data_IF_518739525218
#
_entry.id   IF_518739525218
#
_cell.length_a   1.000
_cell.length_b   1.000
_cell.length_c   1.000
_cell.angle_alpha   90.00
_cell.angle_beta   90.00
_cell.angle_gamma   90.00
#
_symmetry.space_group_name_H-M   'P 1'
#
loop_
_entity.id
_entity.type
_entity.pdbx_description
1 polymer ?
#
# COMPACT_ATOMS: atom_id res chain seq x y z
N UNK A 1 2.61 14.35 -24.44
CA UNK A 1 3.22 13.13 -23.54
C UNK A 1 2.26 13.45 -22.24
N UNK A 2 1.17 12.50 -21.55
CA UNK A 2 0.15 12.81 -20.78
C UNK A 2 1.17 12.08 -19.74
N UNK A 3 0.69 11.61 -18.38
CA UNK A 3 1.14 10.94 -17.37
C UNK A 3 -0.27 10.33 -17.26
N UNK A 4 -0.67 9.50 -16.90
CA UNK A 4 -1.59 8.72 -15.94
C UNK A 4 -1.56 8.16 -14.96
N UNK A 5 -2.35 7.68 -13.95
CA UNK A 5 -1.94 6.82 -12.65
C UNK A 5 -3.21 6.10 -12.34
N UNK A 6 -3.14 5.02 -12.25
CA UNK A 6 -4.34 4.36 -11.41
C UNK A 6 -4.82 4.64 -10.35
N UNK A 7 -5.92 4.44 -9.85
CA UNK A 7 -6.41 4.61 -8.44
C UNK A 7 -7.81 3.81 -7.75
N UNK A 8 -7.55 3.33 -6.70
CA UNK A 8 -8.75 2.12 -6.29
C UNK A 8 -9.99 2.73 -5.48
N UNK A 9 -10.76 2.62 -6.15
CA UNK A 9 -12.00 2.75 -5.38
C UNK A 9 -13.10 1.49 -5.49
N UNK A 10 -13.91 1.79 -4.25
CA UNK A 10 -15.02 0.73 -3.61
C UNK A 10 -14.25 -0.48 -2.73
N UNK A 11 -12.90 -0.02 -2.52
CA UNK A 11 -12.39 -0.73 -0.98
C UNK A 11 -12.10 0.51 0.13
N UNK A 12 -11.74 0.09 1.34
CA UNK A 12 -12.26 0.65 2.43
C UNK A 12 -10.96 -0.14 3.11
N UNK A 13 -10.48 1.00 4.14
CA UNK A 13 -8.97 0.95 4.71
C UNK A 13 -7.89 1.87 3.98
N UNK A 14 -6.74 1.18 4.43
CA UNK A 14 -5.36 1.96 4.17
C UNK A 14 -5.09 1.87 2.60
N UNK A 15 -5.19 0.78 2.06
CA UNK A 15 -4.92 0.51 0.69
C UNK A 15 -5.88 1.39 -0.17
N UNK A 16 -7.24 1.21 0.26
CA UNK A 16 -7.80 2.40 -0.51
C UNK A 16 -7.07 3.77 -0.54
N UNK A 17 -7.12 4.48 0.60
CA UNK A 17 -6.61 5.50 0.77
C UNK A 17 -5.55 5.97 0.35
N UNK A 18 -4.27 5.06 0.40
CA UNK A 18 -2.97 5.19 -0.15
C UNK A 18 -3.28 5.67 -1.71
N UNK A 19 -3.53 4.84 -2.37
CA UNK A 19 -3.67 4.75 -3.35
C UNK A 19 -4.68 6.00 -4.06
N UNK A 20 -5.61 6.52 -3.84
CA UNK A 20 -6.54 7.60 -3.91
C UNK A 20 -5.30 9.26 -3.39
N UNK A 21 -4.79 9.01 -2.43
CA UNK A 21 -3.66 10.07 -1.94
C UNK A 21 -2.52 10.33 -2.94
N UNK A 22 -1.81 9.39 -3.16
CA UNK A 22 -0.61 9.21 -4.35
C UNK A 22 -1.65 9.34 -5.66
N UNK A 23 -3.02 9.20 -5.95
CA UNK A 23 -3.45 9.61 -7.41
C UNK A 23 -3.80 11.20 -7.20
N UNK A 24 -3.95 11.74 -6.26
CA UNK A 24 -4.56 12.98 -5.73
C UNK A 24 -2.88 13.69 -5.53
N UNK A 25 -2.09 13.57 -5.33
CA UNK A 25 -0.70 13.84 -5.45
C UNK A 25 -0.31 14.22 -7.07
N UNK A 26 -0.26 12.96 -7.62
CA UNK A 26 -0.19 13.18 -8.83
C UNK A 26 -1.22 14.09 -9.91
N UNK A 27 -2.56 14.10 -9.49
CA UNK A 27 -3.03 15.46 -9.77
C UNK A 27 -2.96 16.59 -9.56
N UNK A 28 -2.35 16.43 -8.86
CA UNK A 28 -1.61 18.17 -8.30
C UNK A 28 -0.65 18.66 -9.67
N UNK A 29 -0.05 17.41 -9.82
CA UNK A 29 1.13 17.76 -10.85
C UNK A 29 0.99 17.39 -12.62
N UNK A 30 -0.69 17.20 -12.24
CA UNK A 30 -1.02 17.37 -13.82
C UNK A 30 -1.31 15.82 -14.25
N UNK A 31 -1.42 14.62 -13.53
CA UNK A 31 -1.71 13.67 -13.59
C UNK A 31 -3.03 13.45 -14.11
N UNK A 32 -3.52 12.24 -15.46
CA UNK A 32 -4.85 12.05 -15.60
C UNK A 32 -5.06 11.00 -14.68
N UNK A 33 -5.85 10.84 -13.58
CA UNK A 33 -6.59 10.02 -12.82
C UNK A 33 -7.23 8.46 -13.76
N UNK A 34 -6.81 7.12 -13.64
CA UNK A 34 -7.62 5.97 -13.96
C UNK A 34 -8.19 5.10 -13.22
N UNK A 35 -9.52 5.78 -13.02
CA UNK A 35 -10.36 4.81 -11.71
C UNK A 35 -10.62 3.37 -11.62
N UNK A 36 -10.64 2.96 -11.15
CA UNK A 36 -10.30 1.49 -10.69
C UNK A 36 -11.50 0.81 -9.56
N UNK A 37 -12.27 0.47 -9.90
CA UNK A 37 -13.62 -0.18 -8.87
C UNK A 37 -12.87 -1.28 -8.50
N UNK A 38 -13.00 -2.10 -7.10
CA UNK A 38 -13.22 -3.13 -6.54
C UNK A 38 -14.21 -3.83 -6.93
N UNK A 39 -14.19 -4.98 -7.19
CA UNK A 39 -15.61 -5.67 -7.54
C UNK A 39 -15.32 -7.16 -8.05
N UNK A 40 -16.34 -8.57 -7.64
CA UNK A 40 -15.68 -9.87 -8.06
C UNK A 40 -15.39 -10.20 -9.76
N UNK A 41 -14.51 -9.81 -10.24
CA UNK A 41 -13.85 -9.56 -11.71
C UNK A 41 -14.39 -11.12 -12.21
N UNK A 42 -14.15 -12.04 -11.24
CA UNK A 42 -15.05 -13.28 -11.76
C UNK A 42 -16.49 -13.64 -12.14
N UNK A 43 -16.93 -12.15 -12.16
CA UNK A 43 -18.36 -12.43 -12.67
C UNK A 43 -18.71 -11.71 -13.72
N UNK A 44 -17.21 -10.82 -14.14
CA UNK A 44 -17.70 -10.60 -15.90
C UNK A 44 -16.94 -12.17 -16.47
N UNK A 45 -17.61 -12.15 -18.28
CA UNK A 45 -16.99 -12.30 -19.25
C UNK A 45 -15.76 -11.74 -19.73
N UNK A 46 -15.24 -12.98 -20.31
CA UNK A 46 -13.80 -12.02 -21.09
C UNK A 46 -14.37 -10.78 -21.93
N UNK A 47 -15.60 -10.73 -22.80
CA UNK A 47 -16.06 -10.07 -23.63
C UNK A 47 -16.27 -8.72 -22.98
N UNK A 48 -16.72 -8.82 -21.33
CA UNK A 48 -16.80 -7.67 -20.27
C UNK A 48 -15.77 -7.22 -19.50
N UNK A 49 -15.12 -7.86 -19.33
CA UNK A 49 -13.94 -7.66 -18.74
C UNK A 49 -12.88 -6.80 -19.62
N UNK A 50 -12.80 -6.62 -21.18
CA UNK A 50 -12.32 -6.57 -22.10
C UNK A 50 -13.22 -4.66 -22.38
N UNK A 51 -14.22 -4.84 -22.50
CA UNK A 51 -14.92 -3.65 -22.54
C UNK A 51 -14.85 -2.81 -21.21
N UNK A 52 -14.56 -3.14 -20.10
CA UNK A 52 -14.37 -2.24 -19.05
C UNK A 52 -13.17 -2.23 -19.26
N UNK A 53 -11.74 -2.80 -19.11
CA UNK A 53 -10.64 -2.53 -20.29
C UNK A 53 -10.59 -1.29 -20.76
N UNK A 54 -11.49 -1.18 -22.01
CA UNK A 54 -11.14 -0.09 -23.04
C UNK A 54 -11.81 0.94 -22.36
N UNK A 55 -12.91 1.08 -21.44
CA UNK A 55 -13.74 1.74 -20.39
C UNK A 55 -12.47 2.87 -19.85
N UNK A 56 -11.59 1.98 -18.55
CA UNK A 56 -10.41 2.96 -17.91
C UNK A 56 -9.19 3.23 -18.58
N UNK A 57 -9.31 2.71 -19.59
CA UNK A 57 -7.95 3.05 -21.25
C UNK A 57 -7.73 3.81 -21.59
N UNK A 58 -10.00 4.00 -22.14
CA UNK A 58 -9.97 5.23 -23.11
C UNK A 58 -9.01 6.06 -23.04
N UNK A 59 -8.33 7.09 -22.10
CA UNK A 59 -7.96 8.13 -22.02
C UNK A 59 -6.55 8.30 -23.23
N UNK A 60 -5.92 6.78 -22.67
CA UNK A 60 -4.49 6.98 -22.77
C UNK A 60 -4.11 6.72 -24.44
N UNK A 61 -3.30 7.07 -24.90
CA UNK A 61 -2.53 7.29 -26.04
C UNK A 61 -1.10 6.79 -26.71
N UNK A 62 -0.90 6.86 -27.38
CA UNK A 62 0.54 6.41 -27.51
C UNK A 62 1.61 8.07 -27.45
N UNK A 63 2.46 7.45 -27.27
CA UNK A 63 3.47 8.25 -26.42
C UNK A 63 3.23 9.04 -24.69
N UNK A 64 2.41 8.40 -24.27
CA UNK A 64 1.84 8.94 -23.02
C UNK A 64 2.65 7.89 -21.97
N UNK A 65 2.33 7.92 -20.64
CA UNK A 65 2.77 7.17 -19.29
C UNK A 65 1.46 6.77 -18.96
N UNK A 66 1.91 5.19 -17.96
CA UNK A 66 0.86 4.68 -17.18
C UNK A 66 1.62 4.93 -16.02
N UNK A 67 1.74 4.75 -14.86
CA UNK A 67 1.39 4.38 -13.23
C UNK A 67 0.78 3.65 -13.10
N UNK A 68 0.76 2.47 -12.76
CA UNK A 68 0.12 1.25 -12.16
C UNK A 68 0.18 1.02 -10.74
N UNK A 69 -0.95 1.54 -10.04
CA UNK A 69 -0.52 1.48 -8.49
C UNK A 69 -0.92 -0.32 -8.26
N UNK A 70 -0.63 -1.02 -8.20
CA UNK A 70 -0.46 -2.51 -7.79
C UNK A 70 -0.55 -2.78 -5.90
N UNK A 71 -1.18 -3.57 -5.77
CA UNK A 71 -2.42 -4.31 -6.68
C UNK A 71 -3.89 -3.81 -6.66
N UNK A 72 -4.54 -3.69 -7.83
CA UNK A 72 -5.94 -3.20 -7.61
C UNK A 72 -6.73 -3.80 -7.09
N UNK A 73 -6.32 -5.04 -6.03
CA UNK A 73 -6.84 -5.63 -5.47
C UNK A 73 -8.46 -6.91 -6.12
N UNK A 74 -8.16 -6.46 -7.31
CA UNK A 74 -9.35 -7.66 -8.53
C UNK A 74 -8.82 -8.60 -8.81
N UNK A 75 -7.78 -9.01 -8.18
CA UNK A 75 -6.68 -10.66 -8.28
C UNK A 75 -5.76 -10.26 -8.93
N UNK A 76 -4.98 -11.31 -9.27
CA UNK A 76 -3.84 -11.35 -9.91
C UNK A 76 -4.29 -11.28 -11.56
N UNK A 77 -4.84 -12.00 -12.10
CA UNK A 77 -5.29 -12.34 -13.66
C UNK A 77 -5.51 -10.77 -13.79
N UNK A 78 -6.65 -9.94 -12.99
CA UNK A 78 -7.21 -8.75 -13.40
C UNK A 78 -5.82 -7.40 -13.41
N UNK A 79 -4.88 -7.99 -12.68
CA UNK A 79 -3.59 -6.63 -12.65
C UNK A 79 -3.02 -7.15 -13.83
N UNK A 80 -2.83 -8.65 -14.11
CA UNK A 80 -1.91 -9.07 -15.32
C UNK A 80 -2.73 -8.91 -17.03
N UNK A 81 -4.07 -9.10 -16.70
CA UNK A 81 -4.90 -8.48 -17.79
C UNK A 81 -4.77 -7.24 -18.26
N UNK A 82 -4.83 -6.44 -17.18
CA UNK A 82 -4.43 -4.84 -17.67
C UNK A 82 -3.17 -4.23 -18.25
N UNK A 83 -2.23 -5.38 -17.68
CA UNK A 83 -0.81 -4.59 -18.61
C UNK A 83 -0.65 -5.81 -19.46
N UNK A 84 -1.01 -6.78 -19.82
CA UNK A 84 -1.00 -7.08 -20.92
C UNK A 84 -1.69 -7.00 -22.23
N UNK A 85 -3.14 -5.89 -21.91
CA UNK A 85 -3.74 -5.86 -22.44
C UNK A 85 -2.94 -3.89 -23.17
N UNK A 86 -2.70 -3.43 -22.02
CA UNK A 86 -1.72 -2.32 -22.98
C UNK A 86 -0.46 -1.82 -23.17
N UNK A 87 0.61 -3.36 -22.73
CA UNK A 87 1.55 -3.72 -23.68
C UNK A 87 1.13 -3.96 -25.28
N UNK A 88 -0.06 -5.02 -25.23
CA UNK A 88 -0.28 -5.37 -26.59
C UNK A 88 -0.88 -4.20 -27.50
N UNK A 89 -1.56 -3.33 -26.81
CA UNK A 89 -2.25 -2.77 -27.59
C UNK A 89 -1.28 -1.30 -28.35
N UNK A 90 -0.88 -1.08 -27.14
CA UNK A 90 0.39 0.25 -27.48
C UNK A 90 2.01 -0.30 -27.61
N UNK A 91 2.32 -1.12 -27.64
CA UNK A 91 3.88 -1.85 -27.58
C UNK A 91 4.52 -1.12 -26.71
N UNK A 92 5.98 -0.49 -27.69
CA UNK A 92 6.52 0.26 -26.92
C UNK A 92 6.25 2.34 -26.56
N UNK A 93 5.03 2.34 -27.60
CA UNK A 93 4.92 3.74 -27.74
C UNK A 93 4.23 4.21 -26.54
N UNK A 94 3.76 3.43 -25.50
CA UNK A 94 3.32 3.95 -23.89
C UNK A 94 4.43 3.30 -23.20
N UNK A 95 4.54 4.24 -22.12
CA UNK A 95 5.62 3.85 -21.16
C UNK A 95 4.76 2.92 -19.66
N UNK A 96 5.20 1.91 -19.05
CA UNK A 96 4.21 1.71 -18.62
C UNK A 96 5.27 1.68 -16.99
N UNK A 97 5.13 2.35 -15.49
CA UNK A 97 5.50 1.70 -14.51
C UNK A 97 4.42 1.72 -13.58
N UNK A 98 4.58 0.24 -12.84
CA UNK A 98 4.11 -0.13 -12.34
C UNK A 98 4.87 0.30 -10.33
N UNK A 99 4.07 0.54 -9.71
CA UNK A 99 4.37 1.20 -8.45
C UNK A 99 3.52 0.16 -7.49
N UNK A 100 4.67 -0.73 -6.89
CA UNK A 100 4.49 -1.60 -6.09
C UNK A 100 4.13 -1.65 -4.48
N UNK A 101 2.86 -1.44 -4.03
CA UNK A 101 1.95 -0.59 -2.70
C UNK A 101 2.28 -2.01 -2.22
N UNK A 102 2.19 -3.11 -2.46
CA UNK A 102 1.71 -4.84 -1.97
C UNK A 102 1.94 -5.44 -2.61
N UNK A 103 2.64 -6.59 -2.29
CA UNK A 103 2.30 -8.07 -2.95
C UNK A 103 1.69 -8.95 -2.47
N UNK A 104 0.84 -9.30 -2.87
CA UNK A 104 -0.22 -10.22 -2.37
C UNK A 104 -0.25 -11.67 -1.79
N UNK A 105 0.54 -12.49 -2.98
CA UNK A 105 1.80 -13.65 -2.47
C UNK A 105 2.42 -13.66 -1.24
N UNK A 106 2.88 -12.69 -1.09
CA UNK A 106 3.58 -12.02 0.25
C UNK A 106 2.66 -12.41 1.42
N UNK A 107 1.17 -11.34 1.63
CA UNK A 107 1.14 -10.79 1.89
C UNK A 107 -0.02 -11.85 3.04
N UNK A 108 -0.17 -13.16 2.60
CA UNK A 108 -0.62 -14.22 2.27
C UNK A 108 -0.19 -15.73 2.28
N UNK A 109 -0.57 -16.26 3.29
CA UNK A 109 0.22 -17.34 3.45
C UNK A 109 -0.60 -18.91 2.60
N UNK A 110 -0.47 -19.16 1.50
CA UNK A 110 -0.66 -20.16 0.33
C UNK A 110 -0.90 -19.67 -0.48
N UNK A 111 -0.70 -18.36 -0.97
CA UNK A 111 -0.80 -17.34 -2.18
C UNK A 111 0.45 -17.61 -3.00
N UNK A 112 1.27 -18.41 -2.60
CA UNK A 112 2.75 -18.46 -3.49
C UNK A 112 2.92 -18.62 -4.94
N UNK A 113 2.27 -19.64 -4.97
CA UNK A 113 1.73 -20.28 -6.17
C UNK A 113 1.56 -19.23 -7.47
N UNK A 114 0.94 -17.73 -6.78
CA UNK A 114 0.96 -16.66 -7.55
C UNK A 114 1.93 -15.59 -8.05
N UNK A 115 3.42 -15.86 -7.43
CA UNK A 115 4.38 -15.66 -7.37
C UNK A 115 4.87 -15.36 -8.74
N UNK A 116 4.78 -16.58 -9.68
CA UNK A 116 5.22 -16.57 -11.21
C UNK A 116 4.23 -15.52 -12.18
N UNK A 117 3.06 -15.49 -11.73
CA UNK A 117 2.38 -14.36 -12.48
C UNK A 117 2.83 -13.20 -12.56
N UNK A 118 2.95 -12.55 -11.07
CA UNK A 118 3.51 -11.65 -10.47
C UNK A 118 4.63 -11.19 -11.28
N UNK A 119 5.81 -11.45 -11.32
CA UNK A 119 6.79 -11.80 -11.77
C UNK A 119 6.97 -11.68 -13.18
N UNK A 120 6.31 -12.20 -14.01
CA UNK A 120 5.90 -12.28 -15.23
C UNK A 120 5.21 -10.67 -15.21
N UNK A 121 4.19 -10.37 -14.73
CA UNK A 121 2.88 -9.52 -15.40
C UNK A 121 4.78 -7.82 -14.75
N UNK A 122 5.38 -8.24 -13.62
CA UNK A 122 5.74 -6.98 -13.34
C UNK A 122 7.65 -6.81 -14.54
N UNK A 123 7.49 -8.30 -15.30
CA UNK A 123 8.73 -7.95 -16.31
C UNK A 123 8.07 -7.42 -17.59
N UNK A 124 6.53 -7.09 -17.66
CA UNK A 124 6.32 -6.32 -18.74
C UNK A 124 6.49 -4.77 -18.07
N UNK A 125 6.86 -4.51 -17.32
CA UNK A 125 6.44 -2.70 -17.01
C UNK A 125 8.08 -2.34 -17.62
N UNK A 126 8.38 -0.88 -17.68
CA UNK A 126 9.66 -0.22 -18.05
C UNK A 126 10.06 -0.03 -16.65
N UNK A 127 9.63 0.43 -15.66
CA UNK A 127 9.78 0.64 -14.50
C UNK A 127 8.95 0.29 -13.37
N UNK A 128 9.36 -0.17 -12.43
CA UNK A 128 8.70 -0.69 -10.99
C UNK A 128 9.46 0.87 -9.58
N UNK A 129 8.54 0.54 -9.07
CA UNK A 129 8.73 1.67 -8.00
C UNK A 129 8.27 0.97 -6.93
N UNK A 130 9.32 0.28 -6.02
CA UNK A 130 9.32 -0.51 -4.54
C UNK A 130 9.31 0.15 -3.22
N UNK A 131 8.70 -0.50 -2.08
CA UNK A 131 9.06 0.17 -1.21
C UNK A 131 10.24 0.38 -0.38
N UNK A 132 11.39 -0.57 -0.88
CA UNK A 132 12.45 -0.66 0.52
C UNK A 132 13.61 -0.90 -0.53
N UNK A 133 14.72 -1.37 -0.11
CA UNK A 133 16.27 -1.81 -1.38
C UNK A 133 16.04 -3.47 -1.47
N UNK A 134 15.33 -4.04 0.07
CA UNK A 134 14.85 -5.51 0.68
C UNK A 134 14.01 -5.94 -0.42
N UNK A 135 13.02 -5.09 -0.78
CA UNK A 135 11.96 -5.59 -2.09
C UNK A 135 12.52 -5.66 -3.18
N UNK A 136 13.57 -4.87 -3.68
CA UNK A 136 13.79 -4.79 -5.11
C UNK A 136 15.25 -5.51 -4.95
N UNK A 137 15.90 -6.15 -4.02
CA UNK A 137 16.63 -7.22 -3.99
C UNK A 137 15.69 -8.43 -4.47
N UNK A 138 15.25 -8.71 -3.51
CA UNK A 138 13.95 -10.20 -3.47
C UNK A 138 13.50 -10.05 -5.04
N UNK A 139 13.32 -9.22 -5.48
CA UNK A 139 11.93 -9.09 -6.95
C UNK A 139 13.54 -9.29 -7.78
N UNK A 140 14.70 -9.18 -7.77
CA UNK A 140 15.66 -9.00 -8.96
C UNK A 140 16.22 -11.28 -8.74
N UNK A 141 15.86 -11.23 -7.55
CA UNK A 141 16.22 -12.84 -7.01
C UNK A 141 14.91 -13.52 -7.58
N UNK A 142 13.78 -12.96 -7.57
CA UNK A 142 12.60 -13.59 -8.22
C UNK A 142 12.45 -13.44 -9.50
N UNK A 143 13.45 -13.30 -9.94
CA UNK A 143 13.38 -12.88 -11.66
C UNK A 143 12.91 -11.62 -12.58
N UNK A 144 12.70 -10.69 -11.55
CA UNK A 144 12.87 -9.19 -12.23
C UNK A 144 13.91 -8.86 -13.10
N UNK A 145 13.66 -9.08 -14.40
CA UNK A 145 15.24 -8.51 -15.03
C UNK A 145 15.22 -7.70 -15.82
N UNK A 146 13.57 -6.77 -16.53
CA UNK A 146 13.16 -5.96 -17.75
C UNK A 146 13.05 -4.28 -16.97
N UNK A 147 12.36 -4.43 -15.97
CA UNK A 147 12.12 -3.26 -15.78
C UNK A 147 13.42 -2.35 -14.66
N UNK A 148 13.41 -1.02 -14.89
CA UNK A 148 14.46 -0.20 -13.74
C UNK A 148 13.52 -0.36 -12.48
N UNK A 149 14.02 -0.04 -11.43
CA UNK A 149 13.66 -0.37 -10.24
C UNK A 149 13.89 0.85 -9.39
N UNK A 150 12.91 1.66 -9.02
CA UNK A 150 13.51 2.99 -7.91
C UNK A 150 12.94 2.60 -6.44
N UNK A 151 13.31 2.70 -5.34
CA UNK A 151 13.10 3.15 -4.09
C UNK A 151 12.62 3.82 -3.57
N UNK A 152 11.09 4.23 -3.05
CA UNK A 152 10.24 5.28 -2.55
C UNK A 152 10.99 5.24 -1.38
N UNK A 153 11.17 3.87 -0.12
CA UNK A 153 11.30 4.37 0.77
C UNK A 153 10.91 4.62 1.98
N UNK A 154 9.72 5.70 2.14
CA UNK A 154 8.61 5.96 2.88
C UNK A 154 7.53 6.47 2.57
N UNK A 155 6.13 6.52 2.81
CA UNK A 155 5.34 7.09 2.53
C UNK A 155 4.66 8.61 3.08
N UNK A 156 4.66 9.16 2.48
CA UNK A 156 3.88 10.73 2.44
C UNK A 156 2.76 10.59 3.54
N UNK A 157 2.00 11.50 4.28
CA UNK A 157 1.44 12.10 5.14
C UNK A 157 1.29 13.32 4.42
N UNK A 158 0.24 13.51 3.69
CA UNK A 158 0.54 15.44 3.18
C UNK A 158 -0.69 15.95 4.44
N UNK A 159 -0.77 15.81 5.54
CA UNK A 159 -1.26 16.56 6.29
C UNK A 159 -0.86 17.77 7.23
N UNK A 160 -1.83 18.90 7.37
CA UNK A 160 -1.39 19.89 8.36
C UNK A 160 -1.38 19.22 9.69
N UNK A 161 -0.25 19.79 10.14
CA UNK A 161 -0.55 19.41 11.77
C UNK A 161 -0.29 21.07 12.25
N UNK A 162 -0.91 21.04 13.74
CA UNK A 162 -0.64 21.81 14.55
C UNK A 162 0.50 22.04 15.01
N UNK A 163 1.65 23.51 14.90
CA UNK A 163 2.71 23.61 15.25
C UNK A 163 3.06 24.10 16.47
N UNK A 164 1.52 24.72 16.90
CA UNK A 164 1.73 25.38 18.55
C UNK A 164 2.01 24.19 19.42
N UNK A 165 1.58 22.92 19.13
CA UNK A 165 1.92 21.80 19.58
C UNK A 165 3.45 21.17 19.72
N UNK A 166 4.15 21.87 21.06
CA UNK A 166 5.53 21.25 21.37
C UNK A 166 5.37 19.75 21.80
N UNK A 167 6.02 18.77 20.99
CA UNK A 167 6.00 17.45 21.79
C UNK A 167 7.03 17.31 23.00
N UNK A 168 6.27 16.95 24.35
CA UNK A 168 6.95 16.48 25.43
C UNK A 168 7.84 15.50 25.26
N UNK A 169 8.36 14.64 26.06
CA UNK A 169 9.15 13.53 26.84
C UNK A 169 7.53 13.35 27.53
N UNK A 170 7.32 11.97 26.90
CA UNK A 170 6.20 11.00 27.89
C UNK A 170 6.65 9.56 27.84
N UNK A 171 6.62 8.97 28.70
CA UNK A 171 6.94 7.25 28.89
C UNK A 171 5.40 6.52 28.52
N UNK A 172 5.15 6.97 27.23
CA UNK A 172 4.04 6.25 26.26
C UNK A 172 4.44 5.95 24.57
N UNK A 173 3.96 5.14 24.67
CA UNK A 173 4.14 4.65 23.28
C UNK A 173 2.84 4.39 22.51
N UNK A 174 3.12 5.08 21.15
CA UNK A 174 1.42 5.02 20.80
C UNK A 174 1.31 3.90 19.16
N UNK A 175 0.61 3.22 19.31
CA UNK A 175 0.30 2.15 18.35
C UNK A 175 -0.98 2.35 17.43
N UNK A 176 -1.09 2.86 16.35
CA UNK A 176 -2.35 3.03 15.52
C UNK A 176 -2.65 2.05 14.78
N UNK A 177 -2.33 0.31 15.01
CA UNK A 177 -2.60 -0.58 14.25
C UNK A 177 -3.34 -1.36 14.79
N UNK A 178 -3.94 -2.16 13.96
CA UNK A 178 -4.98 -3.48 14.39
C UNK A 178 -4.07 -4.55 15.25
N UNK A 179 -4.29 -4.82 15.94
CA UNK A 179 -3.44 -5.89 17.28
C UNK A 179 -3.80 -7.11 16.94
N UNK A 180 -4.83 -7.70 16.26
CA UNK A 180 -5.42 -9.08 15.64
C UNK A 180 -4.75 -9.10 14.58
N UNK A 181 -3.87 -8.56 13.68
CA UNK A 181 -3.17 -8.24 12.97
C UNK A 181 -1.29 -8.50 13.68
N UNK A 182 -1.25 -7.38 14.42
CA UNK A 182 0.23 -7.16 14.76
C UNK A 182 0.38 -8.21 16.23
N UNK A 183 -0.31 -8.54 17.08
CA UNK A 183 -0.14 -8.84 18.15
C UNK A 183 0.25 -8.24 19.60
N UNK A 184 0.52 -7.17 19.31
CA UNK A 184 1.49 -6.09 20.18
C UNK A 184 0.98 -6.46 21.77
N UNK A 185 -0.22 -6.16 21.94
CA UNK A 185 -1.01 -6.46 23.24
C UNK A 185 -0.64 -7.24 23.75
N UNK A 186 -0.45 -8.36 23.43
CA UNK A 186 0.01 -10.16 24.00
C UNK A 186 1.70 -9.86 24.63
N UNK A 187 2.42 -9.30 24.07
CA UNK A 187 4.02 -9.33 23.81
C UNK A 187 4.54 -7.76 24.54
N UNK A 188 3.54 -7.00 24.70
CA UNK A 188 4.06 -5.69 24.87
C UNK A 188 4.29 -5.61 27.07
N UNK A 189 5.41 -5.62 27.79
CA UNK A 189 5.94 -5.55 28.92
C UNK A 189 4.96 -4.70 29.74
N UNK A 190 4.45 -5.47 31.20
CA UNK A 190 4.13 -5.07 32.01
C UNK A 190 5.53 -3.92 32.52
N UNK A 191 5.51 -2.44 32.49
CA UNK A 191 6.43 -1.19 32.49
C UNK A 191 6.05 0.25 33.65
N UNK A 192 6.56 1.01 33.62
CA UNK A 192 6.06 1.83 33.85
C UNK A 192 5.76 3.25 32.62
N UNK A 193 6.00 2.28 31.37
CA UNK A 193 5.76 3.22 29.95
C UNK A 193 4.58 2.46 29.39
N UNK A 194 3.31 3.20 29.15
CA UNK A 194 2.21 3.31 28.67
C UNK A 194 1.84 2.88 27.65
N UNK A 195 1.22 1.37 26.70
CA UNK A 195 0.80 1.08 25.53
C UNK A 195 -0.51 1.97 25.32
N UNK A 196 -0.74 3.18 24.29
CA UNK A 196 -1.86 3.88 23.68
C UNK A 196 -2.16 3.16 22.37
N UNK A 197 -3.03 2.19 22.54
CA UNK A 197 -3.72 1.54 21.26
C UNK A 197 -5.21 2.10 21.37
N UNK A 198 -4.97 2.62 19.61
CA UNK A 198 -6.52 3.32 18.85
C UNK A 198 -7.26 2.25 18.13
N UNK A 199 -8.31 1.75 18.78
CA UNK A 199 -8.95 1.36 17.21
C UNK A 199 -9.15 -0.06 18.05
N UNK A 200 -8.66 -0.28 18.74
CA UNK A 200 -8.72 -1.70 19.37
C UNK A 200 -9.75 -1.98 20.37
N UNK A 201 -10.25 -3.28 20.57
CA UNK A 201 -11.41 -3.17 21.20
C UNK A 201 -10.40 -3.59 23.03
N UNK A 202 -11.18 -3.24 23.79
CA UNK A 202 -11.10 -3.14 25.45
C UNK A 202 -10.46 -4.89 25.49
N UNK A 203 -9.37 -5.35 26.42
CA UNK A 203 -9.23 -6.52 26.97
C UNK A 203 -8.97 -6.38 28.17
N UNK A 204 -9.09 -7.18 28.88
CA UNK A 204 -8.71 -7.67 30.53
C UNK A 204 -7.71 -8.68 30.99
N UNK A 205 -7.39 -9.38 29.85
CA UNK A 205 -6.23 -10.36 29.64
C UNK A 205 -4.76 -9.83 29.41
N UNK A 206 -4.76 -8.62 28.86
CA UNK A 206 -3.60 -7.74 29.09
C UNK A 206 -3.04 -6.79 30.11
N UNK A 207 -1.79 -6.61 30.18
CA UNK A 207 -1.47 -5.43 30.84
C UNK A 207 -1.86 -4.41 31.24
N UNK A 208 -1.89 -4.06 32.88
CA UNK A 208 -2.38 -2.84 33.08
C UNK A 208 -1.80 -1.61 32.54
N UNK A 209 -0.70 -1.47 32.15
CA UNK A 209 -0.22 -0.34 31.33
C UNK A 209 -0.66 -0.39 29.84
N UNK A 210 -1.61 -0.87 29.48
CA UNK A 210 -2.07 -0.81 28.11
C UNK A 210 -3.44 -0.08 28.33
N UNK A 211 -3.49 1.21 27.44
CA UNK A 211 -4.65 1.95 27.63
C UNK A 211 -5.33 2.05 25.91
N UNK A 212 -6.33 1.99 26.19
CA UNK A 212 -7.28 2.01 24.68
C UNK A 212 -8.31 2.85 24.27
N UNK A 213 -7.85 3.60 23.24
CA UNK A 213 -8.68 4.65 22.80
C UNK A 213 -9.23 4.08 21.51
N UNK A 214 -10.71 5.20 21.35
CA UNK A 214 -11.34 4.80 20.31
C UNK A 214 -10.43 5.10 19.13
N UNK A 215 -11.08 4.57 17.64
CA UNK A 215 -10.62 4.47 16.69
C UNK A 215 -10.64 6.33 16.08
N UNK A 216 -9.48 6.76 15.69
CA UNK A 216 -9.58 8.45 15.14
C UNK A 216 -9.60 7.99 13.71
N UNK A 217 -10.70 8.43 12.79
CA UNK A 217 -10.84 8.61 11.50
C UNK A 217 -10.13 9.79 10.94
N UNK A 218 -10.72 11.00 12.04
CA UNK A 218 -9.60 12.03 11.49
C UNK A 218 -8.11 12.07 11.67
N UNK A 219 -7.19 11.68 10.45
CA UNK A 219 -6.28 11.79 10.29
C UNK A 219 -5.45 13.07 11.13
N UNK A 220 -5.72 14.43 10.73
CA UNK A 220 -5.56 15.67 11.52
C UNK A 220 -5.91 15.59 13.17
N UNK A 221 -6.39 14.64 13.99
CA UNK A 221 -7.27 14.89 14.64
C UNK A 221 -6.06 13.97 15.57
N UNK A 222 -5.45 12.89 14.69
CA UNK A 222 -4.70 11.88 15.37
C UNK A 222 -3.32 12.31 15.32
N UNK A 223 -3.15 12.97 14.28
CA UNK A 223 -1.96 13.27 14.22
C UNK A 223 -1.82 14.48 15.60
N UNK A 224 -2.25 15.31 15.43
CA UNK A 224 -2.18 16.35 16.37
C UNK A 224 -2.13 15.52 18.21
N UNK A 225 -2.87 14.52 18.56
CA UNK A 225 -2.74 13.94 19.54
C UNK A 225 -1.72 13.07 19.80
N UNK A 226 -1.15 12.61 18.85
CA UNK A 226 0.25 11.85 18.65
C UNK A 226 1.48 12.63 19.12
N UNK A 227 1.36 14.28 18.57
CA UNK A 227 2.03 15.18 18.63
C UNK A 227 2.76 15.58 20.02
N UNK A 228 1.43 15.62 20.83
CA UNK A 228 1.36 16.20 22.40
C UNK A 228 2.69 15.63 23.17
N UNK A 229 3.37 14.02 22.28
CA UNK A 229 4.66 13.73 23.11
C UNK A 229 4.65 12.05 23.34
N UNK A 230 5.43 11.63 23.65
CA UNK A 230 5.87 10.29 23.33
C UNK A 230 6.40 9.56 21.90
N UNK A 231 6.65 8.37 21.68
CA UNK A 231 7.25 7.50 20.93
C UNK A 231 6.00 6.89 20.18
N UNK A 232 6.17 6.61 18.93
CA UNK A 232 5.25 5.65 17.60
C UNK A 232 5.96 4.61 17.32
N UNK A 233 5.36 3.37 17.33
CA UNK A 233 5.91 2.04 17.42
C UNK A 233 5.29 1.62 16.22
N UNK A 234 6.34 0.74 15.51
CA UNK A 234 5.62 0.27 13.91
C UNK A 234 6.34 -1.23 14.44
N UNK A 235 5.73 -2.14 14.71
CA UNK A 235 5.96 -3.68 15.48
C UNK A 235 4.70 -4.85 14.65
N UNK A 236 5.42 -6.07 14.60
CA UNK A 236 4.72 -6.83 14.48
C UNK A 236 5.05 -8.50 15.28
N UNK A 237 4.48 -8.88 16.17
CA UNK A 237 4.97 -10.04 16.43
C UNK A 237 4.44 -11.16 15.81
N UNK A 238 3.60 -11.19 15.08
CA UNK A 238 3.36 -12.28 14.26
C UNK A 238 4.81 -12.59 13.00
N UNK A 239 5.69 -12.93 12.91
CA UNK A 239 6.28 -14.11 12.28
C UNK A 239 6.37 -13.43 10.61
N UNK A 240 5.22 -14.41 10.14
CA UNK A 240 4.69 -13.96 8.50
C UNK A 240 5.11 -12.14 8.41
N UNK A 241 3.96 -11.25 9.05
CA UNK A 241 3.28 -10.26 9.22
C UNK A 241 4.91 -9.71 9.44
N UNK A 242 6.13 -9.49 10.40
CA UNK A 242 7.43 -8.95 10.11
C UNK A 242 7.80 -9.59 9.03
N UNK A 243 7.78 -10.54 8.72
CA UNK A 243 8.46 -10.90 7.15
C UNK A 243 8.29 -9.97 5.97
N UNK A 244 6.85 -9.44 6.11
CA UNK A 244 6.47 -9.29 5.01
C UNK A 244 6.94 -7.77 5.39
N UNK A 245 6.92 -7.26 6.35
CA UNK A 245 7.05 -5.72 6.77
C UNK A 245 8.65 -5.09 6.36
N UNK A 246 9.56 -6.65 6.55
CA UNK A 246 10.84 -6.19 6.25
C UNK A 246 11.51 -5.77 4.66
N UNK A 247 10.15 -6.47 3.58
CA UNK A 247 10.23 -6.15 2.43
C UNK A 247 9.27 -4.62 2.46
N UNK A 248 8.52 -4.17 2.96
CA UNK A 248 7.50 -3.16 2.69
C UNK A 248 7.82 -1.94 3.41
N UNK A 249 8.69 -2.07 4.34
CA UNK A 249 9.29 -1.25 4.96
C UNK A 249 10.51 -0.28 4.96
N UNK A 250 11.01 0.55 4.39
CA UNK A 250 12.57 0.68 4.92
C UNK A 250 13.35 1.28 5.89
N UNK A 251 12.48 1.00 7.38
CA UNK A 251 12.92 1.34 8.77
C UNK A 251 13.13 0.32 8.95
N UNK A 252 12.89 -0.95 8.77
CA UNK A 252 13.23 -2.42 9.42
C UNK A 252 14.03 -3.32 8.39
#
# INVERSE_FOLDING_TARGET
MRVHITSLYGMMGVVGVSQRRTAEIGRQLGFNELGIFRYPVESDTDAELSKRYDGISAGIGSGDIVIYQSPTFNGTKFDDYFITNLRWRYGQSVKVIIFVEDIVPMMYQGNEYLFPQVIDMYNKAHALIVASENMKEYLIEKGVVNPKIYVQNLWDLPEKVDISITPKFMKRISFTGNDGKFGIMDAFPESDVALEVYGSDKREDVPQNINFNPFISDEHVLLNKLREGGFGLVWAENEHVRNYMHYCNSLT
#
